data_IF_776726254654
#
_entry.id   IF_776726254654
#
_cell.length_a   1.000
_cell.length_b   1.000
_cell.length_c   1.000
_cell.angle_alpha   90.00
_cell.angle_beta   90.00
_cell.angle_gamma   90.00
#
_symmetry.space_group_name_H-M   'P 1'
#
loop_
_entity.id
_entity.type
_entity.pdbx_description
1 polymer ?
#
# COMPACT_ATOMS: atom_id res chain seq x y z
N UNK A 1 23.40 15.03 -15.87
CA UNK A 1 22.24 15.31 -15.33
C UNK A 1 21.46 14.55 -15.72
N UNK A 2 19.94 14.19 -15.47
CA UNK A 2 18.41 13.47 -15.71
C UNK A 2 18.13 14.23 -16.84
N UNK A 3 17.58 12.92 -17.59
CA UNK A 3 16.81 13.59 -19.24
C UNK A 3 15.45 13.36 -19.05
N UNK A 4 14.48 13.22 -17.82
CA UNK A 4 13.44 13.00 -17.46
C UNK A 4 13.18 13.48 -16.18
N UNK A 5 12.03 14.22 -16.41
CA UNK A 5 11.53 14.92 -14.52
C UNK A 5 10.83 14.54 -14.21
N UNK A 6 10.66 13.85 -12.97
CA UNK A 6 10.00 13.79 -11.87
C UNK A 6 9.03 14.48 -11.14
N UNK A 7 7.81 14.19 -11.18
CA UNK A 7 6.62 14.48 -9.99
C UNK A 7 6.50 13.42 -9.10
N UNK A 8 6.58 13.57 -8.01
CA UNK A 8 6.02 12.83 -6.30
C UNK A 8 4.97 13.58 -5.77
N UNK A 9 3.74 12.46 -6.26
CA UNK A 9 2.51 13.01 -5.85
C UNK A 9 2.12 11.65 -4.91
N UNK A 10 2.15 12.72 -2.91
CA UNK A 10 1.74 11.79 -2.21
C UNK A 10 0.26 12.44 -2.11
N UNK A 11 -0.73 11.31 -1.32
CA UNK A 11 -2.00 11.92 -0.55
C UNK A 11 -1.77 11.69 0.70
N UNK A 12 -2.24 12.65 1.72
CA UNK A 12 -1.83 12.08 3.37
C UNK A 12 -3.22 12.60 3.81
N UNK A 13 -3.13 11.72 5.50
CA UNK A 13 -4.51 11.93 6.57
C UNK A 13 -3.91 11.43 8.00
N UNK A 14 -2.92 12.33 8.75
CA UNK A 14 -2.85 11.86 10.04
C UNK A 14 -1.57 11.30 10.04
N UNK A 15 -0.15 11.23 9.59
CA UNK A 15 0.71 10.68 9.14
C UNK A 15 2.29 11.20 9.89
N UNK A 16 2.31 11.93 10.62
CA UNK A 16 3.18 13.04 11.26
C UNK A 16 4.61 12.06 11.59
N UNK A 17 3.88 11.07 11.48
CA UNK A 17 5.40 9.61 12.57
C UNK A 17 5.98 9.01 11.41
N UNK A 18 5.35 9.26 10.27
CA UNK A 18 5.69 8.36 8.86
C UNK A 18 6.03 9.28 7.60
N UNK A 19 5.59 10.15 7.59
CA UNK A 19 5.61 11.16 6.35
C UNK A 19 6.66 11.89 6.16
N UNK A 20 7.62 12.31 6.81
CA UNK A 20 8.71 12.79 6.89
C UNK A 20 9.93 11.95 6.55
N UNK A 21 9.68 10.68 7.02
CA UNK A 21 10.33 9.07 6.23
C UNK A 21 10.25 8.96 4.43
N UNK A 22 8.92 9.22 4.04
CA UNK A 22 8.77 9.27 3.22
C UNK A 22 9.02 9.87 2.29
N UNK A 23 9.14 11.49 2.42
CA UNK A 23 9.66 12.44 1.85
C UNK A 23 11.19 12.55 1.82
N UNK A 24 11.98 12.61 2.41
CA UNK A 24 13.31 12.35 2.61
C UNK A 24 13.93 11.46 1.20
N UNK A 25 12.82 10.08 1.50
CA UNK A 25 13.30 9.37 0.72
C UNK A 25 13.13 9.52 -0.82
N UNK A 26 12.90 10.77 -0.99
CA UNK A 26 12.48 11.23 -2.35
C UNK A 26 12.58 12.50 -2.61
N UNK A 27 13.03 13.35 -1.92
CA UNK A 27 13.55 14.80 -1.93
C UNK A 27 14.43 15.31 -3.08
N UNK A 28 15.52 14.34 -2.96
CA UNK A 28 16.72 14.68 -3.25
C UNK A 28 16.60 14.17 -5.20
N UNK A 29 15.63 13.44 -5.55
CA UNK A 29 15.39 12.38 -6.47
C UNK A 29 14.19 13.32 -7.54
N UNK A 30 13.14 14.47 -6.48
CA UNK A 30 11.62 14.47 -7.43
C UNK A 30 12.26 15.85 -7.64
N UNK A 31 11.97 16.37 -9.22
CA UNK A 31 11.84 17.95 -9.48
C UNK A 31 10.88 18.52 -9.13
N UNK A 32 9.82 18.11 -9.19
CA UNK A 32 8.11 18.50 -8.13
C UNK A 32 7.36 17.56 -6.84
N UNK A 33 7.23 18.03 -5.78
CA UNK A 33 6.73 17.24 -4.84
C UNK A 33 5.19 17.93 -4.66
N UNK A 34 3.88 17.15 -4.75
CA UNK A 34 2.79 17.31 -4.72
C UNK A 34 2.43 16.37 -3.63
N UNK A 35 1.59 17.57 -2.59
CA UNK A 35 1.08 17.19 -1.42
C UNK A 35 -0.20 17.16 -1.31
N UNK A 36 -1.18 16.27 -1.00
CA UNK A 36 -2.68 16.37 -0.89
C UNK A 36 -2.48 15.90 0.43
N UNK A 37 -2.97 17.07 1.19
CA UNK A 37 -3.81 16.59 2.66
C UNK A 37 -4.89 16.82 2.99
N UNK A 38 -5.46 15.25 3.32
CA UNK A 38 -7.14 15.03 3.62
C UNK A 38 -7.62 16.11 5.09
N UNK A 39 -7.32 16.78 5.64
CA UNK A 39 -7.60 17.54 6.49
C UNK A 39 -7.11 17.08 7.57
N UNK A 40 -5.41 16.40 8.13
CA UNK A 40 -4.78 16.02 9.10
C UNK A 40 -4.86 17.12 10.25
N UNK A 41 -5.21 16.45 11.48
CA UNK A 41 -5.14 17.87 12.70
C UNK A 41 -3.96 17.18 13.55
N UNK A 42 -2.80 16.60 13.13
CA UNK A 42 -1.39 16.31 13.60
C UNK A 42 -0.12 17.01 13.03
N UNK A 43 0.55 16.79 12.87
CA UNK A 43 2.03 18.09 12.18
C UNK A 43 2.26 17.77 11.15
N UNK A 44 1.21 16.87 10.33
CA UNK A 44 1.40 16.51 9.05
C UNK A 44 1.94 17.59 8.02
N UNK A 45 0.71 18.63 7.73
CA UNK A 45 1.00 18.89 7.21
C UNK A 45 2.19 20.22 7.31
N UNK A 46 2.70 20.70 8.66
CA UNK A 46 3.71 21.44 8.78
C UNK A 46 4.93 20.66 8.47
N UNK A 47 5.02 19.35 8.63
CA UNK A 47 6.28 18.62 8.10
C UNK A 47 6.76 18.61 6.91
N UNK A 48 5.03 18.07 5.81
CA UNK A 48 5.15 18.48 4.36
C UNK A 48 5.79 20.19 3.91
N UNK A 49 4.97 20.83 4.58
CA UNK A 49 5.68 22.64 4.15
C UNK A 49 7.31 22.89 4.19
N UNK A 50 7.76 21.59 5.00
CA UNK A 50 9.68 22.03 5.06
C UNK A 50 10.10 21.20 3.49
N UNK A 51 9.36 20.35 2.81
CA UNK A 51 9.91 20.11 1.75
C UNK A 51 9.47 19.98 0.50
N UNK A 52 7.82 21.09 0.28
CA UNK A 52 7.96 21.63 -1.02
C UNK A 52 6.48 22.85 -0.14
N UNK A 53 6.63 23.86 -1.72
CA UNK A 53 5.60 24.79 -1.06
C UNK A 53 4.06 24.17 -1.97
N UNK A 54 3.86 22.98 -2.45
CA UNK A 54 2.97 22.68 -3.15
C UNK A 54 2.37 21.39 -2.66
N UNK A 55 1.31 21.96 -0.72
CA UNK A 55 1.10 21.63 -0.07
C UNK A 55 -0.64 21.96 -0.02
N UNK A 56 -1.77 21.39 -0.50
CA UNK A 56 -2.51 21.53 -0.85
C UNK A 56 -3.81 20.65 0.16
N UNK A 57 -4.62 21.37 1.47
CA UNK A 57 -5.78 20.68 2.12
C UNK A 57 -7.05 20.71 1.29
N UNK A 58 -7.56 19.63 1.34
CA UNK A 58 -8.41 19.50 0.56
C UNK A 58 -9.53 18.63 1.41
N UNK A 59 -10.52 17.89 0.85
CA UNK A 59 -11.63 16.88 1.01
C UNK A 59 -11.26 15.69 1.03
N UNK A 60 -12.23 14.56 2.04
CA UNK A 60 -11.40 12.74 0.96
C UNK A 60 -12.00 12.34 0.42
N UNK A 61 -12.86 12.37 -1.15
CA UNK A 61 -13.32 11.79 -1.53
C UNK A 61 -13.23 10.54 -2.25
N UNK A 62 -12.24 9.45 -1.01
CA UNK A 62 -11.88 8.62 -1.93
C UNK A 62 -10.11 8.29 -2.03
N UNK A 63 -9.83 7.08 -2.28
CA UNK A 63 -8.18 7.09 -2.60
C UNK A 63 -8.31 7.46 -4.32
N UNK A 64 -8.83 6.37 -5.08
CA UNK A 64 -8.65 6.84 -6.81
C UNK A 64 -9.23 8.41 -6.96
N UNK A 65 -9.86 9.30 -6.56
CA UNK A 65 -10.30 10.68 -6.91
C UNK A 65 -8.73 11.19 -6.42
N UNK A 66 -8.88 11.02 -5.02
CA UNK A 66 -8.05 11.92 -4.55
C UNK A 66 -6.34 11.79 -4.77
N UNK A 67 -5.77 10.47 -5.90
CA UNK A 67 -4.80 10.47 -6.85
C UNK A 67 -4.76 10.79 -7.76
N UNK A 68 -5.91 10.90 -8.40
CA UNK A 68 -6.36 11.98 -9.62
C UNK A 68 -6.02 13.05 -9.46
N UNK A 69 -6.58 13.61 -8.47
CA UNK A 69 -6.10 14.87 -8.14
C UNK A 69 -4.68 15.43 -7.95
N UNK A 70 -4.18 14.93 -7.36
CA UNK A 70 -2.65 14.69 -7.41
C UNK A 70 -2.35 14.72 -8.64
N UNK A 71 -2.24 13.64 -9.44
CA UNK A 71 -2.43 13.28 -10.86
C UNK A 71 -2.26 14.61 -11.62
N UNK A 72 -3.48 15.39 -11.55
CA UNK A 72 -3.96 16.16 -12.38
C UNK A 72 -3.10 17.67 -11.96
N UNK A 73 -2.20 17.83 -10.87
CA UNK A 73 -1.23 18.74 -10.47
C UNK A 73 0.01 18.89 -10.66
N UNK A 74 0.57 17.20 -11.31
CA UNK A 74 2.09 16.90 -11.55
C UNK A 74 2.11 17.48 -13.01
N UNK A 75 3.27 17.71 -13.42
CA UNK A 75 3.43 18.56 -14.59
C UNK A 75 4.72 18.13 -15.36
N UNK A 76 6.04 17.25 -14.36
CA UNK A 76 6.91 16.73 -14.98
C UNK A 76 6.55 15.19 -16.42
N UNK A 77 7.45 14.75 -16.44
CA UNK A 77 7.70 13.61 -17.75
C UNK A 77 6.84 12.47 -16.97
N UNK A 78 7.61 12.61 -15.67
CA UNK A 78 7.05 10.80 -14.83
C UNK A 78 6.00 11.29 -13.89
N UNK A 79 5.56 10.16 -13.37
CA UNK A 79 4.89 10.69 -11.90
C UNK A 79 5.25 9.27 -10.97
N UNK A 80 5.75 9.42 -9.81
CA UNK A 80 5.85 8.72 -8.91
C UNK A 80 5.00 8.81 -7.67
N UNK A 81 3.61 7.44 -7.72
CA UNK A 81 2.41 7.65 -6.52
C UNK A 81 3.12 6.97 -5.58
N UNK A 82 3.21 7.82 -4.38
CA UNK A 82 4.23 7.26 -3.09
C UNK A 82 2.90 7.30 -2.21
N UNK A 83 2.48 6.58 -1.20
CA UNK A 83 1.90 6.72 -0.17
C UNK A 83 2.58 7.05 1.12
N UNK A 84 2.05 7.81 2.42
CA UNK A 84 2.80 8.60 3.18
C UNK A 84 3.40 7.53 4.12
N UNK A 85 2.89 6.35 3.99
CA UNK A 85 3.64 5.38 4.90
C UNK A 85 4.88 4.11 4.24
N UNK A 86 4.69 4.75 2.90
CA UNK A 86 5.74 4.52 1.95
C UNK A 86 7.22 4.69 1.82
N UNK A 87 8.51 4.34 1.21
CA UNK A 87 9.34 5.29 1.19
C UNK A 87 10.63 4.46 0.51
N UNK A 88 11.43 4.80 -0.53
CA UNK A 88 12.13 4.39 -1.29
C UNK A 88 13.55 4.32 -0.71
N UNK A 89 13.60 2.67 -0.69
CA UNK A 89 15.22 2.62 -0.03
C UNK A 89 16.17 2.77 -1.42
N UNK A 90 17.55 2.50 -0.47
CA UNK A 90 18.76 3.06 -1.51
C UNK A 90 18.75 2.23 -2.64
N UNK A 91 18.56 1.40 -2.81
CA UNK A 91 19.16 0.19 -4.23
C UNK A 91 17.45 1.16 -5.34
N UNK A 92 16.65 1.20 -4.28
CA UNK A 92 15.70 1.53 -5.47
C UNK A 92 15.91 3.49 -5.79
N UNK A 93 16.55 4.19 -5.15
CA UNK A 93 16.65 5.55 -5.37
C UNK A 93 17.44 5.69 -6.16
N UNK A 94 18.59 4.48 -6.18
CA UNK A 94 19.60 4.86 -7.39
C UNK A 94 19.37 3.94 -8.42
N UNK A 95 18.42 3.08 -8.25
CA UNK A 95 17.42 2.41 -9.74
C UNK A 95 16.49 3.43 -10.77
N UNK A 96 15.78 4.10 -9.81
CA UNK A 96 15.30 5.21 -10.29
C UNK A 96 15.75 6.48 -10.91
N UNK A 97 17.09 6.84 -10.14
CA UNK A 97 17.78 7.76 -10.67
C UNK A 97 18.23 7.43 -12.24
N UNK A 98 18.92 6.16 -11.94
CA UNK A 98 19.46 5.87 -13.60
C UNK A 98 18.13 5.23 -14.70
N UNK A 99 17.32 5.36 -14.38
CA UNK A 99 16.30 5.40 -15.07
C UNK A 99 15.95 6.33 -15.93
N UNK A 100 15.87 7.67 -15.19
CA UNK A 100 15.96 8.65 -15.58
C UNK A 100 16.72 9.72 -16.18
N UNK A 101 17.56 8.72 -16.37
CA UNK A 101 18.86 9.45 -17.12
C UNK A 101 19.16 8.72 -18.57
N UNK A 102 18.13 7.68 -18.72
CA UNK A 102 18.02 6.96 -20.25
C UNK A 102 17.61 7.87 -20.96
N UNK A 103 18.45 7.71 -22.47
CA UNK A 103 17.90 9.25 -23.80
C UNK A 103 15.96 8.19 -23.70
N UNK A 104 16.31 7.11 -23.90
CA UNK A 104 14.97 6.56 -23.95
C UNK A 104 14.40 5.51 -23.07
N UNK A 105 13.75 5.52 -22.00
CA UNK A 105 12.89 4.85 -21.33
C UNK A 105 12.03 3.60 -22.14
N UNK A 106 12.39 2.85 -22.08
CA UNK A 106 11.54 1.02 -22.49
C UNK A 106 10.20 1.55 -22.27
N UNK A 107 9.94 1.04 -20.87
CA UNK A 107 8.35 1.28 -20.48
C UNK A 107 7.84 2.16 -20.12
N UNK A 108 6.45 2.21 -20.21
CA UNK A 108 5.96 3.10 -20.25
C UNK A 108 5.10 3.56 -18.42
N UNK A 109 5.73 2.22 -17.84
CA UNK A 109 5.35 2.40 -16.23
C UNK A 109 5.99 1.41 -15.56
N UNK A 110 6.12 1.07 -14.47
CA UNK A 110 7.07 0.00 -13.33
C UNK A 110 6.74 0.24 -12.47
N UNK A 111 6.69 -1.45 -11.57
CA UNK A 111 6.07 -2.02 -10.61
C UNK A 111 7.19 -2.05 -9.36
N UNK A 112 6.80 -1.49 -8.12
CA UNK A 112 7.69 -1.43 -7.20
C UNK A 112 7.58 -2.12 -6.46
N UNK A 113 8.50 -3.51 -5.91
CA UNK A 113 8.24 -3.92 -4.74
C UNK A 113 8.21 -3.76 -3.42
N UNK A 114 7.39 -4.33 -3.21
CA UNK A 114 6.88 -3.62 -1.50
C UNK A 114 8.18 -4.18 -1.09
N UNK A 115 8.78 -3.77 0.36
CA UNK A 115 9.36 -3.81 1.08
C UNK A 115 8.69 -4.03 2.76
N UNK A 116 7.43 -4.45 2.93
CA UNK A 116 6.76 -4.46 4.06
C UNK A 116 7.67 -4.54 6.06
N UNK A 117 8.16 -3.09 6.13
CA UNK A 117 8.80 -3.39 7.49
C UNK A 117 7.62 -3.19 8.35
N UNK A 118 8.22 -4.07 9.62
CA UNK A 118 7.56 -4.10 10.62
C UNK A 118 8.49 -4.63 11.48
N UNK A 119 8.71 -3.78 12.70
CA UNK A 119 9.46 -3.60 14.50
C UNK A 119 10.59 -3.61 13.46
N UNK A 120 11.54 -3.19 12.66
CA UNK A 120 12.74 -2.75 12.33
C UNK A 120 13.32 -3.64 11.21
N UNK A 121 12.15 -4.58 11.14
CA UNK A 121 12.68 -5.42 9.78
C UNK A 121 12.06 -5.55 8.54
N UNK A 122 12.65 -5.33 7.39
CA UNK A 122 11.64 -5.28 6.27
C UNK A 122 11.83 -6.68 5.76
N UNK A 123 10.36 -7.45 5.78
CA UNK A 123 10.59 -8.49 5.21
C UNK A 123 10.22 -8.60 3.71
N UNK A 124 11.51 -9.67 3.51
CA UNK A 124 10.99 -10.37 2.05
C UNK A 124 10.78 -11.30 1.63
N UNK A 125 9.95 -12.20 2.26
CA UNK A 125 9.24 -13.52 2.00
C UNK A 125 7.47 -13.35 2.44
N UNK A 126 7.24 -14.41 2.74
CA UNK A 126 5.63 -14.36 2.79
C UNK A 126 4.57 -13.51 2.31
N UNK A 127 3.78 -12.54 2.52
CA UNK A 127 3.18 -11.77 1.62
C UNK A 127 3.73 -10.47 1.23
N UNK A 128 5.04 -10.44 1.93
CA UNK A 128 6.24 -9.02 1.18
C UNK A 128 6.32 -9.19 -0.25
N UNK A 129 7.09 -8.11 -1.05
CA UNK A 129 7.87 -8.16 -2.21
C UNK A 129 7.05 -8.47 -3.47
N UNK A 130 5.34 -8.45 -2.76
CA UNK A 130 5.01 -7.75 -4.44
C UNK A 130 4.81 -6.36 -4.92
N UNK A 131 5.24 -6.95 -6.44
CA UNK A 131 5.19 -5.62 -6.80
C UNK A 131 4.01 -4.65 -7.45
N UNK A 132 3.85 -3.55 -6.84
CA UNK A 132 3.00 -2.55 -7.29
C UNK A 132 3.11 -1.66 -8.27
N UNK A 133 2.06 -0.74 -9.00
CA UNK A 133 2.59 0.08 -10.04
C UNK A 133 1.93 1.30 -9.60
N UNK A 134 3.70 1.99 -9.29
CA UNK A 134 3.59 3.17 -8.30
C UNK A 134 4.65 4.06 -9.52
N UNK A 135 5.43 4.01 -10.53
CA UNK A 135 6.04 5.02 -11.51
C UNK A 135 5.81 4.78 -12.80
N UNK A 136 5.17 5.48 -13.46
CA UNK A 136 4.17 5.86 -14.23
C UNK A 136 4.80 7.23 -15.42
N UNK A 137 4.70 7.07 -16.70
CA UNK A 137 4.56 8.35 -17.57
C UNK A 137 3.59 9.12 -17.30
N UNK A 138 3.54 10.90 -17.23
CA UNK A 138 2.12 11.52 -16.99
C UNK A 138 1.11 11.30 -17.63
N UNK A 139 1.65 11.69 -19.02
CA UNK A 139 1.06 11.59 -20.01
C UNK A 139 0.80 10.39 -20.31
N UNK A 140 -0.94 10.04 -21.02
CA UNK A 140 -2.00 9.16 -20.72
C UNK A 140 -2.22 8.42 -19.97
N UNK A 141 -1.52 8.36 -18.83
CA UNK A 141 -2.24 7.76 -17.58
C UNK A 141 -3.31 8.46 -16.84
N UNK A 142 -3.85 7.34 -16.35
CA UNK A 142 -5.23 8.26 -15.01
C UNK A 142 -5.41 7.10 -13.80
N UNK A 143 -5.79 7.61 -12.79
CA UNK A 143 -6.34 6.71 -11.69
C UNK A 143 -8.22 6.38 -12.41
N UNK A 144 -8.27 5.00 -11.84
CA UNK A 144 -10.10 4.87 -11.85
C UNK A 144 -10.24 5.46 -10.70
N UNK A 145 -11.63 5.91 -10.90
CA UNK A 145 -12.55 6.29 -9.85
C UNK A 145 -13.12 5.58 -8.87
N UNK A 146 -12.71 4.96 -8.24
CA UNK A 146 -12.95 3.80 -7.51
C UNK A 146 -12.55 4.21 -6.34
N UNK A 147 -13.59 4.04 -4.87
CA UNK A 147 -13.42 4.52 -3.68
C UNK A 147 -12.01 3.82 -2.77
N UNK A 148 -12.00 2.32 -3.24
CA UNK A 148 -11.02 1.41 -2.86
C UNK A 148 -10.83 0.24 -4.05
N UNK A 149 -9.47 0.20 -3.95
CA UNK A 149 -8.92 -0.48 -4.71
C UNK A 149 -8.67 0.30 -5.73
N UNK A 150 -8.70 0.97 -6.25
CA UNK A 150 -7.91 2.13 -7.32
C UNK A 150 -6.33 1.55 -8.27
N UNK A 151 -6.92 1.34 -9.15
CA UNK A 151 -5.76 1.09 -10.15
C UNK A 151 -5.27 2.40 -10.51
N UNK A 152 -3.87 2.57 -11.05
CA UNK A 152 -3.39 3.62 -12.23
C UNK A 152 -3.56 2.24 -13.39
N UNK A 153 -4.26 3.38 -14.27
CA UNK A 153 -3.96 3.04 -16.17
C UNK A 153 -3.22 3.88 -16.36
N UNK A 154 -1.67 3.18 -17.01
CA UNK A 154 -1.03 3.73 -17.48
C UNK A 154 -1.22 4.21 -18.96
N UNK A 155 -0.37 5.06 -19.46
CA UNK A 155 0.19 4.90 -21.25
C UNK A 155 0.13 3.98 -21.82
N UNK A 156 -0.34 3.41 -22.41
CA UNK A 156 -0.16 2.62 -23.14
C UNK A 156 1.07 1.93 -24.17
N UNK A 157 1.71 0.41 -23.54
CA UNK A 157 3.02 0.39 -23.39
C UNK A 157 3.30 -1.10 -22.56
N UNK A 158 4.55 -1.49 -21.96
CA UNK A 158 4.95 -2.56 -21.10
C UNK A 158 5.19 -2.01 -19.67
N UNK A 159 5.11 -2.50 -19.24
CA UNK A 159 5.28 -2.25 -17.62
C UNK A 159 6.98 -3.31 -17.17
N UNK A 160 7.27 -2.37 -16.75
CA UNK A 160 8.91 -2.71 -15.89
C UNK A 160 8.69 -3.22 -14.90
N UNK A 161 9.73 -4.00 -14.01
CA UNK A 161 9.70 -3.77 -12.52
C UNK A 161 11.22 -3.13 -11.90
N UNK A 162 11.11 -2.26 -11.16
CA UNK A 162 12.48 -1.53 -10.75
C UNK A 162 13.03 -2.42 -9.47
N UNK A 163 14.61 -2.39 -9.48
CA UNK A 163 14.95 -3.19 -8.14
C UNK A 163 15.08 -2.19 -7.12
N UNK A 164 15.05 -2.41 -6.29
CA UNK A 164 15.02 -2.98 -4.62
C UNK A 164 13.38 -2.74 -4.21
N UNK A 165 13.49 -1.82 -3.09
CA UNK A 165 11.82 -2.17 -2.38
C UNK A 165 11.09 -0.46 -1.91
N UNK A 166 10.47 -0.99 -2.33
CA UNK A 166 9.32 -0.06 -1.50
C UNK A 166 9.14 -0.45 -0.59
N UNK A 167 9.51 0.31 0.58
CA UNK A 167 9.43 0.19 2.02
C UNK A 167 8.03 0.51 2.40
N UNK A 168 7.63 -0.26 2.87
CA UNK A 168 6.11 -0.16 3.47
C UNK A 168 6.21 -0.07 4.85
N UNK A 169 5.49 1.04 5.80
CA UNK A 169 5.80 1.26 7.11
C UNK A 169 3.98 0.75 7.66
N UNK A 170 3.72 -0.23 7.55
CA UNK A 170 2.01 -0.34 7.75
C UNK A 170 1.24 -0.52 8.63
N UNK A 171 2.26 -0.74 10.04
CA UNK A 171 1.70 -0.32 11.00
C UNK A 171 2.96 -0.14 11.85
N UNK A 172 2.46 0.95 12.81
CA UNK A 172 3.06 1.60 13.93
C UNK A 172 3.68 0.93 15.22
N UNK A 173 3.08 0.22 15.11
CA UNK A 173 3.41 -1.10 16.65
C UNK A 173 2.53 -2.56 16.54
N UNK A 174 2.74 -3.36 17.76
CA UNK A 174 2.32 -4.18 17.53
C UNK A 174 1.04 -4.33 17.40
N UNK A 175 -0.14 -3.09 18.94
CA UNK A 175 -1.29 -2.95 18.90
C UNK A 175 -2.00 -2.30 17.96
N UNK A 176 -1.69 -1.43 17.07
CA UNK A 176 -1.97 -0.87 16.12
C UNK A 176 -2.18 -1.93 14.70
N UNK A 177 -1.21 -3.43 14.84
CA UNK A 177 -1.10 -4.46 13.76
C UNK A 177 -2.60 -5.30 14.08
N UNK A 178 -2.64 -5.34 15.52
CA UNK A 178 -4.28 -6.20 15.76
C UNK A 178 -5.12 -5.56 15.52
N UNK A 179 -5.69 -4.04 15.77
CA UNK A 179 -6.89 -3.71 15.70
C UNK A 179 -6.94 -3.12 14.53
N UNK A 180 -5.63 -3.12 13.34
CA UNK A 180 -6.30 -3.37 11.95
C UNK A 180 -6.89 -4.55 11.62
N UNK A 181 -5.81 -5.76 11.88
CA UNK A 181 -6.16 -7.13 11.64
C UNK A 181 -7.80 -7.37 11.92
N UNK A 182 -8.17 -7.28 13.59
CA UNK A 182 -9.66 -7.11 13.39
C UNK A 182 -10.37 -6.85 12.79
N UNK A 183 -10.33 -5.35 12.63
CA UNK A 183 -11.46 -4.59 11.63
C UNK A 183 -11.23 -5.09 10.37
N UNK A 184 -10.41 -5.45 9.62
CA UNK A 184 -9.69 -6.21 8.59
C UNK A 184 -10.81 -7.57 8.24
N UNK A 185 -10.50 -7.72 9.52
CA UNK A 185 -11.01 -9.71 9.36
C UNK A 185 -12.65 -9.18 9.07
N UNK A 186 -13.30 -8.54 10.04
CA UNK A 186 -14.62 -7.92 10.02
C UNK A 186 -15.16 -7.46 8.80
N UNK A 187 -14.91 -6.42 8.17
CA UNK A 187 -15.38 -6.19 6.56
C UNK A 187 -14.84 -6.99 6.37
N UNK A 188 -14.11 -8.04 6.05
CA UNK A 188 -13.57 -9.12 5.36
C UNK A 188 -15.47 -10.33 5.46
N UNK A 189 -15.50 -10.17 6.71
CA UNK A 189 -16.81 -11.03 7.27
C UNK A 189 -18.20 -11.01 6.47
N UNK A 190 -18.50 -9.28 6.56
CA UNK A 190 -19.64 -8.69 6.21
C UNK A 190 -19.64 -8.76 4.91
N UNK A 191 -18.58 -8.61 3.91
CA UNK A 191 -18.49 -8.84 2.47
C UNK A 191 -18.50 -9.99 2.21
N UNK A 192 -18.44 -11.27 2.20
CA UNK A 192 -18.49 -12.60 2.19
C UNK A 192 -20.08 -12.73 2.56
N UNK A 193 -20.64 -12.25 4.10
CA UNK A 193 -22.14 -12.72 3.81
C UNK A 193 -22.50 -11.77 2.74
N UNK A 194 -22.50 -10.62 2.81
CA UNK A 194 -22.94 -9.79 1.15
C UNK A 194 -23.01 -10.59 -0.06
N UNK A 195 -22.10 -11.65 -0.24
CA UNK A 195 -22.08 -12.21 -1.69
C UNK A 195 -22.47 -13.71 -1.00
N UNK A 196 -23.49 -13.94 -0.50
CA UNK A 196 -23.92 -15.41 0.07
C UNK A 196 -22.83 -16.62 0.32
N UNK A 197 -21.77 -16.31 0.68
CA UNK A 197 -20.43 -16.93 1.08
C UNK A 197 -20.86 -17.37 2.05
N UNK A 198 -20.79 -19.30 2.13
CA UNK A 198 -21.24 -19.73 3.52
C UNK A 198 -19.57 -19.83 3.90
N UNK A 199 -19.37 -19.68 5.53
CA UNK A 199 -18.48 -20.66 6.45
C UNK A 199 -18.23 -21.64 6.57
N UNK A 200 -19.40 -22.25 6.45
CA UNK A 200 -18.94 -24.40 6.60
C UNK A 200 -18.54 -24.38 7.71
N UNK A 201 -18.87 -23.59 9.01
CA UNK A 201 -18.74 -23.96 10.38
C UNK A 201 -16.85 -23.71 10.69
N UNK A 202 -17.03 -23.68 11.97
CA UNK A 202 -15.95 -23.46 12.56
C UNK A 202 -14.69 -24.20 12.84
N UNK A 203 -14.89 -25.46 12.57
CA UNK A 203 -13.82 -26.35 12.48
C UNK A 203 -13.36 -26.25 10.77
N UNK A 204 -13.82 -25.65 9.25
CA UNK A 204 -13.35 -25.11 8.85
C UNK A 204 -12.43 -23.73 8.76
N UNK A 205 -13.41 -23.28 9.53
CA UNK A 205 -12.32 -21.88 9.41
C UNK A 205 -10.80 -22.08 10.58
N UNK A 206 -10.89 -22.85 11.14
CA UNK A 206 -9.27 -23.19 12.02
C UNK A 206 -8.69 -23.98 10.90
N UNK A 207 -9.36 -25.22 10.49
CA UNK A 207 -7.98 -25.25 8.99
C UNK A 207 -7.88 -24.65 7.86
N UNK A 208 -8.64 -23.90 7.82
CA UNK A 208 -8.38 -22.22 6.49
C UNK A 208 -7.21 -21.19 7.50
N UNK A 209 -7.20 -21.57 8.86
CA UNK A 209 -6.26 -20.54 9.75
C UNK A 209 -4.99 -21.15 9.62
N UNK A 210 -5.44 -22.75 10.00
CA UNK A 210 -3.68 -23.32 9.96
C UNK A 210 -3.20 -23.31 8.65
N UNK A 211 -4.04 -23.75 7.45
CA UNK A 211 -3.23 -23.60 5.77
C UNK A 211 -2.89 -22.30 5.56
N UNK A 212 -3.34 -21.67 6.04
CA UNK A 212 -2.80 -19.90 5.78
C UNK A 212 -1.46 -19.43 6.55
N UNK A 213 -1.28 -20.16 7.64
CA UNK A 213 0.06 -20.03 8.35
C UNK A 213 0.50 -20.67 7.36
N UNK A 214 0.45 -22.11 7.30
CA UNK A 214 1.55 -22.98 6.61
C UNK A 214 1.69 -22.43 5.35
N UNK A 215 1.04 -21.57 4.43
CA UNK A 215 1.17 -21.80 3.31
C UNK A 215 2.21 -19.95 3.31
N UNK A 216 2.21 -18.83 4.55
CA UNK A 216 2.68 -18.34 4.44
C UNK A 216 4.05 -18.04 4.91
N UNK A 217 4.18 -18.87 6.01
CA UNK A 217 5.21 -19.11 6.68
C UNK A 217 6.51 -20.18 5.98
N UNK A 218 5.84 -21.38 5.67
CA UNK A 218 6.71 -22.54 4.86
C UNK A 218 7.12 -22.12 3.58
N UNK A 219 5.43 -22.50 2.52
CA UNK A 219 5.59 -22.07 0.77
C UNK A 219 5.90 -21.18 0.80
N UNK A 220 5.67 -19.31 1.41
CA UNK A 220 6.47 -18.43 0.76
C UNK A 220 7.34 -18.11 1.78
N UNK A 221 7.89 -18.94 2.12
CA UNK A 221 9.20 -19.21 3.31
C UNK A 221 9.53 -17.77 4.12
N UNK A 222 8.30 -17.20 4.72
CA UNK A 222 8.39 -16.65 5.89
C UNK A 222 9.20 -16.42 6.77
N UNK A 223 9.15 -18.12 7.03
CA UNK A 223 10.58 -18.64 8.03
C UNK A 223 11.75 -18.05 7.52
N UNK A 224 12.32 -17.32 6.81
CA UNK A 224 13.35 -16.99 6.30
C UNK A 224 13.53 -15.53 6.92
N UNK A 225 12.39 -14.46 7.15
CA UNK A 225 12.16 -13.70 7.55
C UNK A 225 12.42 -13.65 9.45
N UNK A 226 12.76 -14.66 9.95
CA UNK A 226 12.72 -14.73 11.40
C UNK A 226 11.65 -14.87 12.46
N UNK A 227 11.59 -14.28 13.40
CA UNK A 227 10.99 -14.34 14.23
C UNK A 227 9.35 -13.13 13.52
N UNK A 228 10.09 -11.74 13.14
CA UNK A 228 8.63 -10.79 12.54
C UNK A 228 7.78 -11.56 11.54
N UNK A 229 8.50 -12.60 10.76
CA UNK A 229 7.97 -13.36 9.38
C UNK A 229 7.03 -14.72 10.22
N UNK A 230 7.54 -14.80 11.41
CA UNK A 230 6.49 -15.93 12.04
C UNK A 230 5.20 -15.01 12.73
N UNK A 231 5.48 -13.84 13.27
CA UNK A 231 4.48 -12.84 13.73
C UNK A 231 3.72 -12.36 12.15
N UNK A 232 3.95 -12.24 11.60
CA UNK A 232 3.27 -12.04 10.38
C UNK A 232 2.25 -13.02 9.75
N UNK A 233 2.99 -14.44 10.09
CA UNK A 233 2.38 -15.25 9.55
C UNK A 233 1.36 -15.75 10.05
N UNK A 234 1.33 -15.37 11.47
CA UNK A 234 0.47 -15.72 12.73
C UNK A 234 -0.41 -14.54 12.30
N UNK A 235 0.10 -13.60 12.63
CA UNK A 235 -1.44 -12.54 12.31
C UNK A 235 -2.33 -12.64 11.12
N UNK A 236 -1.85 -13.21 9.68
CA UNK A 236 -2.60 -13.25 8.22
C UNK A 236 -3.08 -15.05 8.65
N UNK A 237 -2.90 -15.59 9.65
CA UNK A 237 -3.79 -17.37 10.18
C UNK A 237 -5.16 -16.41 10.82
N UNK A 238 -4.78 -15.77 12.20
CA UNK A 238 -5.74 -14.84 12.87
C UNK A 238 -6.75 -13.90 12.13
N UNK A 239 -6.33 -13.59 10.97
CA UNK A 239 -7.12 -12.80 10.46
C UNK A 239 -8.28 -13.32 9.56
N UNK A 240 -7.44 -14.70 9.10
CA UNK A 240 -8.41 -15.30 8.13
C UNK A 240 -9.36 -16.20 9.10
N UNK A 241 -8.79 -17.26 10.51
CA UNK A 241 -10.16 -17.49 11.27
C UNK A 241 -11.01 -16.15 11.69
N UNK A 242 -10.98 -15.18 12.24
CA UNK A 242 -11.80 -14.20 12.66
C UNK A 242 -12.45 -13.84 11.60
N UNK A 243 -12.17 -13.79 10.34
CA UNK A 243 -13.12 -13.25 8.86
C UNK A 243 -13.90 -14.28 9.10
N UNK A 244 -14.01 -15.60 8.99
CA UNK A 244 -14.69 -16.92 9.17
C UNK A 244 -15.61 -17.32 10.35
N UNK A 245 -15.36 -16.82 11.17
CA UNK A 245 -15.61 -17.10 12.90
C UNK A 245 -17.02 -15.81 12.59
N UNK A 246 -16.59 -14.69 12.00
CA UNK A 246 -17.55 -13.79 12.03
C UNK A 246 -19.08 -13.53 10.99
N UNK A 247 -18.24 -14.61 9.86
CA UNK A 247 -19.23 -14.90 9.15
C UNK A 247 -20.45 -15.88 9.04
N UNK A 248 -19.94 -16.70 10.30
CA UNK A 248 -20.54 -18.31 10.78
C UNK A 248 -21.60 -17.49 11.71
N UNK A 249 -21.23 -16.55 12.64
CA UNK A 249 -22.10 -15.55 13.76
C UNK A 249 -22.76 -14.89 12.32
N UNK A 250 -22.41 -14.22 11.64
CA UNK A 250 -23.57 -13.51 10.72
C UNK A 250 -24.95 -14.32 10.04
N UNK A 251 -24.34 -15.99 9.91
CA UNK A 251 -25.31 -16.72 9.10
C UNK A 251 -26.03 -16.81 10.14
N UNK A 252 -26.09 -17.57 11.25
CA UNK A 252 -26.73 -18.00 12.57
C UNK A 252 -27.45 -16.96 13.14
N UNK A 253 -27.44 -15.44 13.19
CA UNK A 253 -28.11 -14.50 13.39
C UNK A 253 -29.32 -14.35 12.57
N UNK A 254 -29.08 -14.50 11.16
CA UNK A 254 -29.77 -14.03 9.91
C UNK A 254 -30.81 -15.39 10.43
N UNK A 255 -30.76 -16.30 10.49
CA UNK A 255 -31.44 -17.60 10.74
C UNK A 255 -32.60 -17.55 11.53
N UNK A 256 -31.96 -16.85 12.59
CA UNK A 256 -32.69 -16.78 14.01
C UNK A 256 -33.85 -15.49 13.81
N UNK A 257 -33.49 -14.35 13.01
CA UNK A 257 -34.44 -13.43 12.82
C UNK A 257 -35.77 -13.99 11.37
N UNK A 258 -35.43 -14.91 11.03
CA UNK A 258 -36.18 -15.17 9.84
C UNK A 258 -37.29 -16.34 10.01
N UNK A 259 -37.53 -16.79 11.61
CA UNK A 259 -37.82 -17.54 12.17
C UNK A 259 -38.94 -16.83 13.65
#
# INVERSE_FOLDING_TARGET
MRKHTLSVIVITKNEEDRIETCLKSVVDIADELVVLDSGSTDATVEICQKYTDNVTITDWPGFGKQKQRALDKATCDWVLSIDADEALDEEMSKALVELLKQDQIKHTAYKLPWGVTLYGTTLKYGRSARAVLRLFKREGSRYTLDEVHETVVPEQGSTGILKGFLLHYTHRDYGHGLDKAAQYAWLGSQKYHRKGKKSHGLFLALLRAMWTFFLVYVIRRGFMDGSVGFIMAMTYAQVNFNKYVGLWILENRSEDQAK
#
